data_IF_187036196416
#
_entry.id   IF_187036196416
#
_cell.length_a   1.000
_cell.length_b   1.000
_cell.length_c   1.000
_cell.angle_alpha   90.00
_cell.angle_beta   90.00
_cell.angle_gamma   90.00
#
_symmetry.space_group_name_H-M   'P 1'
#
loop_
_entity.id
_entity.type
_entity.pdbx_description
1 polymer ?
#
# COMPACT_ATOMS: atom_id res chain seq x y z
N UNK A 1 -12.53 -3.30 6.53
CA UNK A 1 -13.79 -3.53 6.61
C UNK A 1 -15.13 -2.80 6.30
N UNK A 2 -15.80 -4.18 5.22
CA UNK A 2 -16.42 -4.70 4.26
C UNK A 2 -17.96 -4.39 4.93
N UNK A 3 -18.79 -2.83 5.25
CA UNK A 3 -20.30 -2.26 5.28
C UNK A 3 -20.87 -3.11 4.01
N UNK A 4 -22.21 -3.79 4.48
CA UNK A 4 -22.93 -4.37 4.17
C UNK A 4 -23.68 -3.71 2.60
N UNK A 5 -23.31 -4.35 1.81
CA UNK A 5 -24.41 -3.43 0.63
C UNK A 5 -26.01 -3.81 1.01
N UNK A 6 -26.68 -1.94 0.99
CA UNK A 6 -27.85 -1.95 1.73
C UNK A 6 -29.91 -2.56 1.26
N UNK A 7 -29.18 -3.85 0.36
CA UNK A 7 -30.51 -4.21 0.01
C UNK A 7 -30.55 -5.37 0.65
N UNK A 8 -30.71 -5.75 1.86
CA UNK A 8 -31.67 -6.36 2.74
C UNK A 8 -32.16 -5.96 4.06
N UNK A 9 -32.56 -5.21 4.35
CA UNK A 9 -33.03 -4.50 5.49
C UNK A 9 -34.07 -5.06 6.11
N UNK A 10 -34.06 -6.72 6.08
CA UNK A 10 -34.67 -7.30 7.34
C UNK A 10 -33.92 -8.34 7.34
N UNK A 11 -32.85 -8.60 6.99
CA UNK A 11 -31.56 -10.01 7.60
C UNK A 11 -31.13 -10.20 9.09
N UNK A 12 -31.28 -10.89 9.47
CA UNK A 12 -31.30 -11.21 11.13
C UNK A 12 -29.50 -10.71 11.61
N UNK A 13 -29.02 -10.67 10.28
CA UNK A 13 -27.40 -10.36 10.29
C UNK A 13 -26.96 -8.68 10.91
N UNK A 14 -28.44 -8.01 11.09
CA UNK A 14 -27.67 -6.68 11.39
C UNK A 14 -27.34 -6.50 12.50
N UNK A 15 -27.46 -7.58 13.73
CA UNK A 15 -27.13 -7.81 15.10
C UNK A 15 -25.65 -8.26 15.67
N UNK A 16 -25.19 -8.69 14.81
CA UNK A 16 -23.94 -9.51 14.43
C UNK A 16 -22.72 -9.15 13.55
N UNK A 17 -21.33 -8.66 14.43
CA UNK A 17 -20.28 -8.38 13.44
C UNK A 17 -19.71 -9.65 13.19
N UNK A 18 -18.68 -9.29 12.08
CA UNK A 18 -17.83 -10.44 11.48
C UNK A 18 -16.73 -10.63 12.32
N UNK A 19 -16.46 -11.86 12.95
CA UNK A 19 -15.20 -12.05 13.70
C UNK A 19 -14.11 -13.07 13.00
N UNK A 20 -13.36 -12.63 12.54
CA UNK A 20 -12.41 -13.05 11.71
C UNK A 20 -11.44 -13.86 12.56
N UNK A 21 -11.16 -15.26 12.20
CA UNK A 21 -9.86 -15.80 13.21
C UNK A 21 -9.37 -16.89 11.85
N UNK A 22 -7.59 -17.08 12.37
CA UNK A 22 -6.87 -18.22 11.88
C UNK A 22 -6.26 -18.83 12.48
N UNK A 23 -5.85 -20.03 12.24
CA UNK A 23 -5.21 -21.18 12.83
C UNK A 23 -4.17 -21.39 11.58
N UNK A 24 -2.20 -20.48 12.69
CA UNK A 24 -1.52 -20.60 11.82
C UNK A 24 -1.12 -21.97 11.61
N UNK A 25 -0.27 -22.92 9.77
CA UNK A 25 0.26 -24.07 9.70
C UNK A 25 1.71 -23.48 10.01
N UNK A 26 2.49 -24.32 11.13
CA UNK A 26 3.75 -23.94 11.43
C UNK A 26 4.55 -24.77 10.53
N UNK A 27 5.73 -24.11 10.21
CA UNK A 27 6.30 -24.60 9.47
C UNK A 27 7.28 -25.76 9.77
N UNK A 28 7.26 -26.13 8.80
CA UNK A 28 7.75 -28.00 8.99
C UNK A 28 6.83 -28.97 9.59
N UNK A 29 5.72 -28.63 9.94
CA UNK A 29 4.93 -29.15 10.41
C UNK A 29 3.60 -30.11 9.84
N UNK A 30 3.00 -31.09 9.71
CA UNK A 30 2.02 -31.46 8.97
C UNK A 30 0.73 -30.15 9.60
N UNK A 31 0.17 -29.68 7.96
CA UNK A 31 -1.34 -28.29 8.60
C UNK A 31 -1.92 -28.94 9.43
N UNK A 32 -2.80 -28.02 10.45
CA UNK A 32 -3.52 -28.54 10.93
C UNK A 32 -4.92 -28.92 9.93
N UNK A 33 -5.52 -30.05 10.14
CA UNK A 33 -6.17 -31.15 9.36
C UNK A 33 -7.56 -29.93 9.61
N UNK A 34 -7.69 -29.21 8.27
CA UNK A 34 -9.30 -28.46 8.95
C UNK A 34 -10.13 -28.91 9.11
N UNK A 35 -10.72 -30.69 8.68
CA UNK A 35 -11.35 -30.96 9.66
C UNK A 35 -11.79 -31.39 10.65
N UNK A 36 -10.31 -31.36 11.46
CA UNK A 36 -10.56 -31.47 13.02
C UNK A 36 -10.31 -30.07 13.91
N UNK A 37 -10.15 -28.92 13.13
CA UNK A 37 -10.83 -27.38 13.50
C UNK A 37 -12.35 -27.70 12.98
N UNK A 38 -12.86 -27.94 12.04
CA UNK A 38 -14.21 -28.36 12.28
C UNK A 38 -15.20 -29.22 12.42
N UNK A 39 -14.65 -30.33 13.83
CA UNK A 39 -15.08 -31.02 14.30
C UNK A 39 -14.80 -30.25 16.12
N UNK A 40 -14.08 -29.54 15.83
CA UNK A 40 -14.35 -28.50 17.28
C UNK A 40 -15.43 -28.10 16.87
N UNK A 41 -15.42 -27.08 15.90
CA UNK A 41 -16.44 -25.55 16.01
C UNK A 41 -17.79 -26.15 15.76
N UNK A 42 -18.00 -27.52 15.18
CA UNK A 42 -19.32 -28.04 15.21
C UNK A 42 -19.46 -28.71 16.42
N UNK A 43 -18.58 -29.09 17.29
CA UNK A 43 -19.02 -29.45 18.58
C UNK A 43 -19.07 -28.85 19.85
N UNK A 44 -18.72 -27.25 19.81
CA UNK A 44 -19.17 -25.85 19.88
C UNK A 44 -21.03 -25.68 19.32
N UNK A 45 -21.19 -26.39 18.40
CA UNK A 45 -22.68 -26.14 17.73
C UNK A 45 -22.28 -24.59 17.07
N UNK A 46 -20.74 -23.92 16.58
CA UNK A 46 -21.32 -22.74 16.36
C UNK A 46 -21.14 -22.25 14.89
N UNK A 47 -22.09 -21.61 14.71
CA UNK A 47 -22.35 -20.64 13.26
C UNK A 47 -20.08 -20.37 12.75
N UNK A 48 -19.85 -20.69 11.58
CA UNK A 48 -19.11 -20.19 11.57
C UNK A 48 -18.59 -21.33 9.75
N UNK A 49 -17.75 -20.15 9.11
CA UNK A 49 -16.97 -20.39 7.37
C UNK A 49 -15.56 -20.66 7.74
N UNK A 50 -15.08 -21.79 6.97
CA UNK A 50 -13.59 -21.73 7.23
C UNK A 50 -13.06 -22.03 5.74
N UNK A 51 -11.85 -21.65 5.31
CA UNK A 51 -11.23 -21.49 4.18
C UNK A 51 -9.62 -22.28 4.51
N UNK A 52 -9.14 -23.03 3.57
CA UNK A 52 -7.86 -23.42 3.67
C UNK A 52 -6.63 -22.31 2.87
N UNK A 53 -6.18 -22.08 3.49
CA UNK A 53 -4.82 -20.77 2.53
C UNK A 53 -3.39 -21.58 2.63
N UNK A 54 -2.71 -20.73 2.39
CA UNK A 54 -1.57 -21.03 2.38
C UNK A 54 -1.09 -19.93 3.56
N UNK A 55 -0.24 -21.31 4.55
CA UNK A 55 0.60 -20.84 5.52
C UNK A 55 -0.78 -20.86 6.98
N UNK A 56 -2.18 -20.82 6.36
CA UNK A 56 -2.62 -20.79 7.75
C UNK A 56 -4.56 -21.38 7.28
N UNK A 57 -5.22 -21.75 8.01
CA UNK A 57 -6.75 -22.18 8.24
C UNK A 57 -7.10 -20.66 8.51
N UNK A 58 -8.33 -19.95 8.05
CA UNK A 58 -8.62 -19.03 7.81
C UNK A 58 -10.34 -19.31 8.36
N UNK A 59 -11.06 -19.22 9.27
CA UNK A 59 -11.90 -19.02 10.23
C UNK A 59 -12.97 -17.57 10.04
N UNK A 60 -14.14 -17.97 9.26
CA UNK A 60 -15.04 -16.29 10.03
C UNK A 60 -16.22 -17.08 10.43
N UNK A 61 -16.36 -16.09 11.98
CA UNK A 61 -17.88 -16.33 12.72
C UNK A 61 -18.14 -14.72 12.50
N UNK A 62 -19.42 -15.19 13.32
CA UNK A 62 -20.33 -14.03 13.76
C UNK A 62 -20.15 -13.99 15.14
N UNK A 63 -19.94 -12.38 15.59
CA UNK A 63 -20.18 -11.92 17.16
C UNK A 63 -21.58 -11.43 17.56
N UNK A 64 -21.53 -11.62 18.72
CA UNK A 64 -22.72 -10.58 18.93
C UNK A 64 -21.90 -8.92 19.81
N UNK A 65 -22.79 -7.61 20.32
CA UNK A 65 -22.07 -6.54 20.80
C UNK A 65 -21.07 -7.13 21.94
N UNK A 66 -21.52 -8.09 22.47
CA UNK A 66 -20.97 -9.23 23.75
C UNK A 66 -19.35 -9.87 23.54
N UNK A 67 -19.06 -9.73 22.38
CA UNK A 67 -17.86 -11.21 21.56
C UNK A 67 -18.49 -12.50 21.76
N UNK A 68 -19.67 -12.85 21.59
CA UNK A 68 -19.81 -14.01 21.84
C UNK A 68 -20.28 -14.57 20.24
N UNK A 69 -20.16 -15.77 20.17
CA UNK A 69 -20.04 -15.97 18.62
C UNK A 69 -21.52 -17.06 18.81
N UNK A 70 -21.56 -16.77 17.06
CA UNK A 70 -23.14 -17.22 17.01
C UNK A 70 -23.56 -18.74 17.31
N UNK A 71 -24.37 -19.18 17.69
CA UNK A 71 -24.31 -20.92 17.96
C UNK A 71 -25.58 -21.07 17.43
N UNK A 72 -26.05 -22.16 17.00
CA UNK A 72 -26.92 -22.88 16.62
C UNK A 72 -27.36 -23.71 18.00
N UNK A 73 -28.79 -23.90 18.43
CA UNK A 73 -29.77 -23.85 19.56
C UNK A 73 -30.59 -25.66 19.49
N UNK A 74 -30.48 -26.29 20.46
CA UNK A 74 -31.69 -27.17 19.51
C UNK A 74 -32.68 -27.12 19.25
N UNK A 75 -33.07 -26.49 18.79
CA UNK A 75 -34.30 -26.16 18.52
C UNK A 75 -33.92 -25.33 16.79
N UNK A 76 -33.08 -25.14 16.74
CA UNK A 76 -32.21 -24.51 15.32
C UNK A 76 -32.76 -23.10 14.94
N UNK A 77 -32.80 -22.75 16.30
CA UNK A 77 -32.35 -21.24 16.54
C UNK A 77 -31.12 -20.49 16.47
N UNK A 78 -30.80 -19.19 16.68
CA UNK A 78 -29.65 -18.96 16.48
C UNK A 78 -29.05 -18.27 17.92
N UNK A 79 -28.50 -18.06 18.72
CA UNK A 79 -28.18 -18.04 20.36
C UNK A 79 -26.87 -17.50 20.18
N UNK A 80 -26.65 -16.21 21.70
CA UNK A 80 -24.99 -16.57 21.89
C UNK A 80 -24.20 -17.63 22.68
N UNK A 81 -23.08 -18.07 21.95
CA UNK A 81 -22.53 -18.96 22.42
C UNK A 81 -21.07 -18.65 23.33
N UNK A 82 -20.29 -19.47 23.37
CA UNK A 82 -19.16 -19.26 23.73
C UNK A 82 -18.02 -17.85 23.17
N UNK A 83 -16.81 -17.17 23.95
CA UNK A 83 -16.17 -16.48 23.29
C UNK A 83 -15.12 -17.14 22.45
N UNK A 84 -14.46 -15.80 21.19
CA UNK A 84 -13.18 -16.44 20.14
C UNK A 84 -12.23 -16.33 21.31
N UNK A 85 -11.65 -15.98 22.65
CA UNK A 85 -10.79 -17.06 23.74
C UNK A 85 -10.85 -18.20 24.11
N UNK A 86 -12.45 -18.65 24.65
CA UNK A 86 -12.99 -19.91 24.54
C UNK A 86 -12.58 -20.93 23.70
N UNK A 87 -13.28 -20.59 22.60
CA UNK A 87 -12.82 -21.24 21.43
C UNK A 87 -10.95 -21.36 21.19
N UNK A 88 -10.63 -20.90 21.27
CA UNK A 88 -9.56 -20.83 21.37
C UNK A 88 -8.46 -21.55 22.32
N UNK A 89 -8.65 -20.90 23.44
CA UNK A 89 -8.34 -22.20 24.51
C UNK A 89 -8.74 -23.95 24.70
N UNK A 90 -10.05 -24.19 23.34
CA UNK A 90 -10.02 -25.11 23.63
C UNK A 90 -9.55 -26.15 22.59
N UNK A 91 -9.62 -25.39 21.21
CA UNK A 91 -8.75 -25.68 20.33
C UNK A 91 -7.10 -25.69 20.87
N UNK A 92 -6.57 -24.99 21.30
CA UNK A 92 -5.17 -25.40 21.90
C UNK A 92 -4.91 -26.38 22.88
N UNK A 93 -6.38 -27.16 23.71
CA UNK A 93 -6.13 -28.07 24.38
C UNK A 93 -6.30 -29.33 23.36
N UNK A 94 -6.78 -29.19 22.48
CA UNK A 94 -7.29 -30.10 21.62
C UNK A 94 -6.20 -30.71 20.69
N UNK A 95 -5.56 -29.52 19.90
CA UNK A 95 -4.98 -29.77 18.64
C UNK A 95 -3.92 -28.74 19.00
N UNK A 96 -3.12 -28.44 20.32
CA UNK A 96 -1.62 -27.60 20.59
C UNK A 96 -1.90 -26.66 19.70
N UNK A 97 -2.83 -25.76 19.12
CA UNK A 97 -3.29 -24.71 18.33
C UNK A 97 -3.72 -23.79 19.24
N UNK A 98 -3.51 -22.24 18.94
CA UNK A 98 -4.33 -21.52 19.48
C UNK A 98 -4.86 -20.54 18.06
N UNK A 99 -6.15 -20.15 18.37
CA UNK A 99 -6.33 -18.97 17.03
C UNK A 99 -5.82 -17.84 17.49
N UNK A 100 -5.59 -16.88 15.95
CA UNK A 100 -5.34 -15.63 16.11
C UNK A 100 -6.35 -14.74 15.20
N UNK A 101 -6.23 -13.42 16.13
CA UNK A 101 -7.38 -12.34 15.27
C UNK A 101 -7.14 -12.53 13.90
N UNK A 102 -5.38 -12.14 13.39
CA UNK A 102 -4.93 -11.62 11.91
C UNK A 102 -4.23 -12.92 11.58
N UNK A 103 -4.35 -12.78 10.40
CA UNK A 103 -3.62 -13.55 9.63
C UNK A 103 -1.97 -13.40 9.60
N UNK A 104 -0.93 -14.75 10.48
CA UNK A 104 0.81 -14.16 10.39
C UNK A 104 1.19 -14.31 9.34
N UNK A 105 0.21 -14.27 7.89
CA UNK A 105 1.58 -13.64 6.72
C UNK A 105 0.54 -12.36 6.03
N UNK A 106 -0.07 -12.17 6.96
CA UNK A 106 -0.80 -10.62 6.00
C UNK A 106 0.00 -9.97 6.01
N UNK A 107 0.34 -9.34 4.67
CA UNK A 107 1.35 -8.32 4.01
C UNK A 107 0.04 -7.34 3.84
N UNK A 108 0.70 -5.62 3.66
CA UNK A 108 -0.08 -5.01 3.02
C UNK A 108 0.72 -4.01 2.41
N UNK A 109 0.81 -3.63 1.51
CA UNK A 109 1.21 -2.63 0.34
C UNK A 109 0.58 -1.53 0.06
N UNK A 110 1.23 0.01 0.20
CA UNK A 110 0.34 0.95 -0.39
C UNK A 110 1.24 2.02 -1.39
N UNK A 111 0.37 1.75 -2.30
CA UNK A 111 0.77 2.44 -3.79
C UNK A 111 0.26 3.94 -3.74
N UNK A 112 1.03 4.97 -3.50
CA UNK A 112 0.62 6.23 -3.52
C UNK A 112 1.41 7.05 -4.84
N UNK A 113 0.94 8.03 -5.13
CA UNK A 113 1.10 8.90 -6.00
C UNK A 113 1.47 10.05 -5.88
N UNK A 114 3.02 9.60 -4.95
CA UNK A 114 3.91 10.58 -4.41
C UNK A 114 4.90 10.08 -5.38
N UNK A 115 6.14 11.18 -5.74
CA UNK A 115 7.31 10.68 -6.03
C UNK A 115 8.19 10.42 -4.80
N UNK A 116 9.89 10.09 -5.24
CA UNK A 116 10.61 9.88 -4.37
C UNK A 116 10.80 11.31 -3.21
N UNK A 117 10.96 12.35 -4.35
CA UNK A 117 10.82 13.46 -3.06
C UNK A 117 9.59 14.15 -2.25
N UNK A 118 8.54 13.95 -2.77
CA UNK A 118 7.28 13.91 -1.37
C UNK A 118 7.09 13.00 -0.26
N UNK A 119 7.92 11.66 -0.30
CA UNK A 119 8.17 10.68 0.64
C UNK A 119 8.93 11.17 1.97
N UNK A 120 9.65 11.95 2.02
CA UNK A 120 10.23 12.49 3.35
C UNK A 120 9.30 13.67 3.94
N UNK A 121 8.36 14.67 3.06
CA UNK A 121 7.40 15.29 3.71
C UNK A 121 6.00 14.64 3.99
N UNK A 122 5.87 13.12 3.12
CA UNK A 122 4.81 12.31 3.63
C UNK A 122 4.78 11.83 5.28
N UNK A 123 6.31 11.34 5.18
CA UNK A 123 7.03 10.60 6.73
C UNK A 123 6.96 12.14 8.03
N UNK A 124 7.31 13.36 7.87
CA UNK A 124 7.36 14.49 8.87
C UNK A 124 5.90 14.75 8.60
N UNK A 125 4.88 14.69 7.96
CA UNK A 125 3.25 15.02 8.40
C UNK A 125 2.65 13.96 9.12
N UNK A 126 2.87 12.67 8.29
CA UNK A 126 2.25 11.57 9.10
C UNK A 126 3.02 11.34 10.74
N UNK A 127 4.50 11.56 10.98
CA UNK A 127 4.57 11.53 12.12
C UNK A 127 4.89 10.24 11.95
N UNK A 128 5.12 9.18 10.56
CA UNK A 128 5.34 7.62 10.94
C UNK A 128 6.53 7.24 9.78
N UNK A 129 7.14 5.96 10.32
CA UNK A 129 8.23 5.70 9.53
C UNK A 129 8.05 4.32 8.82
N UNK A 130 8.37 4.59 7.50
CA UNK A 130 7.91 3.13 6.00
C UNK A 130 8.99 3.50 5.51
N UNK A 131 9.71 2.26 4.91
CA UNK A 131 10.16 2.03 3.80
C UNK A 131 9.74 1.68 2.00
N UNK A 132 10.45 2.79 1.44
CA UNK A 132 9.70 2.82 0.05
C UNK A 132 10.40 2.93 -1.26
N UNK A 133 9.91 2.67 -2.01
CA UNK A 133 10.68 2.69 -3.48
C UNK A 133 9.60 3.46 -4.56
N UNK A 134 10.49 4.24 -5.30
CA UNK A 134 9.62 4.93 -6.04
C UNK A 134 9.64 4.99 -7.68
N UNK A 135 8.82 4.40 -8.45
CA UNK A 135 8.92 3.94 -10.18
C UNK A 135 8.25 5.01 -10.71
N UNK A 136 8.15 5.65 -11.78
CA UNK A 136 7.50 6.60 -12.40
C UNK A 136 6.58 7.09 -12.09
N UNK A 137 6.76 7.77 -10.97
CA UNK A 137 5.58 8.81 -10.23
C UNK A 137 5.10 8.45 -9.22
N UNK A 138 4.57 7.08 -8.81
CA UNK A 138 4.38 6.28 -7.94
C UNK A 138 5.02 5.42 -6.91
N UNK A 139 4.99 5.41 -5.67
CA UNK A 139 5.67 4.90 -4.59
C UNK A 139 4.88 3.67 -4.10
N UNK A 140 5.95 2.91 -3.66
CA UNK A 140 5.10 1.17 -3.16
C UNK A 140 5.65 1.78 -1.86
N UNK A 141 5.08 1.60 -0.79
CA UNK A 141 5.45 1.82 0.52
C UNK A 141 4.80 0.86 1.47
N UNK A 142 5.86 0.44 2.62
CA UNK A 142 5.88 -0.71 3.24
C UNK A 142 6.15 0.18 4.64
N UNK A 143 5.08 -0.43 5.35
CA UNK A 143 5.02 0.16 6.81
C UNK A 143 5.38 -0.85 7.74
N UNK A 144 6.66 -0.47 8.70
CA UNK A 144 6.75 -1.09 9.58
C UNK A 144 6.03 -1.59 11.06
N UNK A 145 4.95 -0.72 11.12
CA UNK A 145 3.89 -0.72 12.03
C UNK A 145 2.80 -0.63 11.66
N UNK A 146 1.48 -1.59 11.80
CA UNK A 146 0.37 -1.37 11.25
C UNK A 146 -0.70 0.28 11.45
N UNK A 147 -0.43 0.25 12.58
CA UNK A 147 -0.72 1.68 13.48
C UNK A 147 0.04 2.64 12.05
N UNK A 148 0.92 2.51 11.95
CA UNK A 148 1.36 3.66 11.15
C UNK A 148 0.98 3.48 9.36
N UNK A 149 0.49 2.33 9.27
CA UNK A 149 0.01 2.36 7.80
C UNK A 149 -1.48 2.93 7.90
N UNK A 150 -2.45 2.83 9.03
CA UNK A 150 -3.57 3.29 9.04
C UNK A 150 -3.21 4.92 9.13
N UNK A 151 -2.74 5.41 10.17
CA UNK A 151 -2.32 6.46 9.67
C UNK A 151 -2.36 7.09 8.48
N UNK A 152 -1.08 6.92 7.72
CA UNK A 152 -0.57 6.98 6.73
C UNK A 152 -2.36 6.77 5.83
N UNK A 153 -2.82 5.94 5.46
CA UNK A 153 -3.91 5.34 4.57
C UNK A 153 -4.79 6.34 4.52
N UNK A 154 -5.45 6.62 6.03
CA UNK A 154 -6.61 7.59 6.38
C UNK A 154 -6.23 9.16 6.10
N UNK A 155 -5.30 9.49 6.07
CA UNK A 155 -4.96 10.71 6.12
C UNK A 155 -4.48 11.23 5.00
N UNK A 156 -4.33 10.27 3.63
CA UNK A 156 -4.08 10.72 2.52
C UNK A 156 -4.93 11.57 1.49
N UNK A 157 -4.52 13.12 1.10
CA UNK A 157 -5.29 13.59 0.41
C UNK A 157 -5.38 13.38 -1.19
N UNK A 158 -4.42 12.29 -1.23
CA UNK A 158 -4.28 11.83 -2.77
C UNK A 158 -4.86 10.06 -3.48
N UNK A 159 -5.11 10.49 -4.53
CA UNK A 159 -5.49 8.75 -5.07
C UNK A 159 -4.32 7.87 -4.30
N UNK A 160 -4.58 6.63 -4.04
CA UNK A 160 -3.74 5.28 -3.78
C UNK A 160 -4.48 4.44 -4.10
N UNK A 161 -3.37 2.66 -3.68
CA UNK A 161 -4.08 1.65 -4.18
C UNK A 161 -3.18 1.09 -2.91
N UNK A 162 -4.11 0.47 -2.48
CA UNK A 162 -4.05 -0.23 -1.33
C UNK A 162 -4.03 -1.88 -1.81
N UNK A 163 -2.99 -2.87 -1.64
CA UNK A 163 -2.52 -4.14 -1.55
C UNK A 163 -2.86 -5.03 -0.25
N UNK A 164 -3.42 -5.91 -0.55
CA UNK A 164 -3.67 -6.81 1.31
C UNK A 164 -3.04 -8.14 0.54
N UNK A 165 -2.37 -8.83 0.80
CA UNK A 165 -2.46 -10.52 0.50
C UNK A 165 -2.17 -11.23 1.56
N UNK A 166 -2.68 -12.13 1.97
CA UNK A 166 -2.57 -13.63 3.11
C UNK A 166 -1.64 -14.73 2.25
N UNK A 167 -1.33 -14.87 0.98
CA UNK A 167 -1.47 -15.38 0.37
C UNK A 167 -2.60 -16.32 -0.35
N UNK A 168 -3.38 -16.77 0.64
CA UNK A 168 -4.96 -17.33 0.02
C UNK A 168 -6.05 -16.25 -0.33
N UNK A 169 -6.04 -14.90 0.54
CA UNK A 169 -7.14 -13.80 0.33
C UNK A 169 -5.90 -12.70 -0.18
N UNK A 170 -6.65 -11.96 -1.38
CA UNK A 170 -5.94 -11.54 -2.07
C UNK A 170 -6.78 -9.87 -1.74
N UNK A 171 -6.58 -8.50 -2.08
CA UNK A 171 -7.86 -7.54 -2.24
C UNK A 171 -6.97 -6.21 -2.94
N UNK A 172 -7.14 -5.54 -3.83
CA UNK A 172 -6.76 -4.72 -4.43
C UNK A 172 -7.59 -3.12 -4.23
N UNK A 173 -7.62 -2.32 -3.57
CA UNK A 173 -8.16 -1.26 -2.86
C UNK A 173 -8.43 -0.37 -3.69
N UNK A 174 -8.85 1.00 -4.45
CA UNK A 174 -8.68 2.38 -4.70
C UNK A 174 -9.02 3.21 -3.95
N UNK A 175 -8.09 3.61 -2.67
CA UNK A 175 -8.62 5.32 -2.31
C UNK A 175 -8.91 6.37 -2.85
N UNK A 176 -9.91 6.89 -2.77
CA UNK A 176 -9.89 8.28 -3.95
C UNK A 176 -10.23 9.47 -3.13
N UNK A 177 -9.60 9.64 -2.25
CA UNK A 177 -9.30 10.78 -1.37
C UNK A 177 -10.30 12.06 -1.30
N UNK A 178 -11.80 11.51 -1.19
CA UNK A 178 -13.14 12.10 -1.26
C UNK A 178 -13.61 12.56 -2.95
N UNK A 179 -12.69 11.48 -3.47
CA UNK A 179 -13.79 12.30 -4.89
C UNK A 179 -14.63 11.04 -5.41
N UNK A 180 -16.13 11.13 -5.52
CA UNK A 180 -16.53 9.94 -6.25
C UNK A 180 -16.64 9.58 -7.68
N UNK A 181 -16.02 8.60 -7.88
CA UNK A 181 -15.82 8.05 -9.37
C UNK A 181 -17.13 8.06 -10.28
N UNK A 182 -18.63 7.80 -9.93
CA UNK A 182 -19.43 7.30 -10.33
C UNK A 182 -20.67 8.77 -10.23
N UNK A 183 -20.71 9.21 -9.15
CA UNK A 183 -21.43 10.69 -8.79
C UNK A 183 -22.89 9.93 -8.12
N UNK A 184 -22.87 8.43 -7.92
CA UNK A 184 -24.05 7.39 -7.21
C UNK A 184 -23.68 7.18 -6.27
N UNK A 185 -22.72 7.81 -5.70
CA UNK A 185 -22.38 7.24 -3.99
C UNK A 185 -22.29 8.24 -2.97
N UNK A 186 -22.31 8.00 -1.65
CA UNK A 186 -22.13 8.62 -0.58
C UNK A 186 -20.83 8.07 -0.55
N UNK A 187 -19.73 9.20 -0.14
CA UNK A 187 -18.40 9.18 -0.32
C UNK A 187 -17.80 8.19 1.31
N UNK A 188 -18.43 7.75 2.00
CA UNK A 188 -18.06 6.71 2.46
C UNK A 188 -18.28 5.10 2.21
N UNK A 189 -18.47 5.21 1.79
CA UNK A 189 -19.03 4.25 0.85
C UNK A 189 -17.79 3.97 -0.66
N UNK A 190 -17.66 4.79 -1.62
CA UNK A 190 -16.46 4.81 -2.34
C UNK A 190 -15.55 4.15 -2.68
N UNK A 191 -14.86 3.71 -1.66
CA UNK A 191 -13.99 2.57 -1.43
C UNK A 191 -14.32 1.55 -1.08
N UNK A 192 -15.71 1.21 -0.46
CA UNK A 192 -16.18 -0.34 -0.98
C UNK A 192 -16.56 -0.89 -2.53
N UNK A 193 -16.86 0.73 -3.36
CA UNK A 193 -17.34 0.41 -4.94
C UNK A 193 -15.50 0.15 -5.79
N UNK A 194 -14.95 0.50 -4.96
CA UNK A 194 -13.58 0.40 -5.77
C UNK A 194 -12.64 -0.73 -5.57
N UNK A 195 -13.20 -1.54 -4.71
CA UNK A 195 -12.13 -3.09 -4.38
C UNK A 195 -12.41 -4.33 -5.03
N UNK A 196 -11.37 -4.63 -5.19
CA UNK A 196 -10.99 -6.16 -6.02
C UNK A 196 -10.73 -6.98 -5.16
N UNK A 197 -11.46 -8.21 -5.05
CA UNK A 197 -10.95 -9.18 -3.80
C UNK A 197 -10.80 -11.05 -4.66
N UNK A 198 -9.99 -11.72 -4.08
CA UNK A 198 -9.49 -12.91 -4.79
C UNK A 198 -9.56 -13.57 -3.35
N UNK A 199 -10.71 -15.00 -2.84
CA UNK A 199 -10.23 -15.59 -2.34
C UNK A 199 -10.17 -16.83 -2.72
N UNK A 200 -10.03 -17.78 -1.07
CA UNK A 200 -10.27 -18.96 -1.13
C UNK A 200 -11.68 -19.95 -1.41
N UNK A 201 -12.23 -20.56 -1.71
CA UNK A 201 -13.38 -21.45 -1.53
C UNK A 201 -13.63 -21.72 0.25
N UNK A 202 -14.64 -20.79 0.27
CA UNK A 202 -15.18 -21.05 1.79
C UNK A 202 -16.42 -21.65 1.87
N UNK A 203 -15.93 -22.89 2.59
CA UNK A 203 -16.89 -23.87 3.49
C UNK A 203 -17.45 -23.66 4.36
N UNK A 204 -18.49 -24.35 5.11
CA UNK A 204 -18.98 -24.25 6.45
C UNK A 204 -18.02 -25.10 7.33
N UNK A 205 -17.47 -24.42 8.93
CA UNK A 205 -16.77 -24.71 9.56
C UNK A 205 -17.03 -25.70 10.27
N UNK A 206 -18.08 -26.37 10.40
CA UNK A 206 -18.88 -27.56 10.42
C UNK A 206 -20.83 -26.82 11.35
N UNK A 207 -21.32 -26.90 10.63
CA UNK A 207 -22.76 -26.77 10.39
C UNK A 207 -23.33 -27.36 11.55
N UNK A 208 -24.59 -26.99 11.79
CA UNK A 208 -25.49 -27.67 13.44
C UNK A 208 -25.78 -29.04 12.79
N UNK A 209 -25.26 -29.99 13.36
CA UNK A 209 -25.13 -31.22 13.06
C UNK A 209 -26.40 -31.40 13.63
N UNK A 210 -27.43 -32.25 12.56
CA UNK A 210 -29.01 -32.80 12.69
C UNK A 210 -29.86 -31.81 12.62
N UNK A 211 -29.75 -30.56 12.23
CA UNK A 211 -30.89 -29.52 12.08
C UNK A 211 -30.91 -29.35 10.59
N UNK A 212 -31.98 -29.58 10.13
CA UNK A 212 -32.25 -30.01 8.30
C UNK A 212 -32.09 -28.63 7.99
N UNK A 213 -31.80 -28.93 6.57
CA UNK A 213 -31.67 -27.36 5.91
C UNK A 213 -32.41 -25.80 5.75
N UNK A 214 -33.53 -25.97 6.28
CA UNK A 214 -34.79 -25.60 6.88
C UNK A 214 -34.51 -24.41 7.64
N UNK A 215 -33.46 -24.22 8.83
CA UNK A 215 -33.71 -23.74 10.01
C UNK A 215 -33.46 -22.61 9.82
N UNK A 216 -33.44 -21.29 11.07
CA UNK A 216 -32.65 -20.11 10.78
C UNK A 216 -31.17 -20.16 11.06
N UNK A 217 -30.63 -21.31 11.45
CA UNK A 217 -29.58 -21.54 12.10
C UNK A 217 -28.20 -21.90 10.53
N UNK A 218 -28.96 -23.06 9.96
CA UNK A 218 -28.87 -23.26 8.61
C UNK A 218 -28.67 -22.12 7.93
N UNK A 219 -29.44 -21.67 7.59
CA UNK A 219 -29.47 -20.20 6.86
C UNK A 219 -28.68 -19.69 7.06
N UNK A 220 -28.54 -18.80 8.03
CA UNK A 220 -26.95 -18.20 8.71
C UNK A 220 -26.09 -18.48 8.52
N UNK A 221 -25.79 -20.10 8.68
CA UNK A 221 -24.16 -20.41 7.65
C UNK A 221 -24.12 -20.10 6.63
N UNK A 222 -25.31 -20.44 5.79
CA UNK A 222 -24.96 -20.44 4.59
C UNK A 222 -25.05 -19.11 3.81
N UNK A 223 -25.68 -17.92 4.45
CA UNK A 223 -25.56 -16.45 4.13
C UNK A 223 -24.41 -15.91 4.94
N UNK A 224 -23.76 -16.68 5.68
CA UNK A 224 -22.31 -16.37 5.92
C UNK A 224 -21.14 -16.78 5.50
N UNK A 225 -21.61 -18.16 4.57
CA UNK A 225 -20.48 -18.42 3.43
C UNK A 225 -20.46 -17.80 2.25
N UNK A 226 -21.78 -17.52 1.75
CA UNK A 226 -21.90 -16.58 1.00
C UNK A 226 -21.30 -15.26 0.59
N UNK A 227 -21.38 -14.65 2.20
CA UNK A 227 -21.00 -13.58 2.17
C UNK A 227 -19.42 -13.56 2.41
N UNK A 228 -18.56 -14.61 2.41
CA UNK A 228 -17.40 -15.01 3.01
C UNK A 228 -16.92 -15.04 0.97
N UNK A 229 -17.64 -15.59 0.80
CA UNK A 229 -17.12 -15.92 -0.75
C UNK A 229 -18.04 -14.89 -1.81
N UNK A 230 -18.85 -13.54 -1.46
CA UNK A 230 -18.90 -12.19 -2.14
C UNK A 230 -17.71 -11.94 -2.88
N UNK A 231 -17.63 -11.95 -4.12
CA UNK A 231 -16.28 -11.42 -4.95
C UNK A 231 -16.68 -10.22 -4.81
N UNK A 232 -15.97 -9.83 -6.48
CA UNK A 232 -16.07 -8.46 -6.73
C UNK A 232 -17.21 -8.32 -7.71
N UNK A 233 -17.85 -7.43 -7.27
CA UNK A 233 -19.00 -7.20 -7.87
C UNK A 233 -19.12 -6.57 -9.71
N UNK A 234 -19.97 -6.71 -10.58
CA UNK A 234 -19.57 -6.21 -11.68
C UNK A 234 -19.47 -4.62 -11.85
N UNK A 235 -20.65 -3.87 -10.80
CA UNK A 235 -20.16 -2.23 -10.70
C UNK A 235 -18.41 -1.98 -10.06
N UNK A 236 -18.14 -2.82 -8.91
CA UNK A 236 -16.64 -2.70 -8.66
C UNK A 236 -16.18 -3.21 -9.80
N UNK A 237 -15.94 -3.49 -10.69
CA UNK A 237 -14.97 -3.70 -11.87
C UNK A 237 -15.01 -2.47 -12.65
N UNK A 238 -16.30 -2.17 -13.02
CA UNK A 238 -16.45 -1.05 -14.02
C UNK A 238 -15.91 0.53 -13.10
N UNK A 239 -16.02 0.40 -11.94
CA UNK A 239 -15.74 1.37 -10.78
C UNK A 239 -14.53 1.59 -11.28
N UNK A 240 -13.13 0.40 -11.14
CA UNK A 240 -12.05 0.38 -11.16
C UNK A 240 -11.67 0.75 -12.47
N UNK A 241 -12.52 0.28 -13.38
CA UNK A 241 -11.95 0.29 -14.80
C UNK A 241 -12.18 2.02 -14.92
N UNK A 242 -13.06 2.60 -14.61
CA UNK A 242 -13.95 4.00 -14.53
C UNK A 242 -12.43 5.13 -14.21
N UNK A 243 -11.91 4.99 -13.00
CA UNK A 243 -10.60 5.25 -12.17
C UNK A 243 -9.78 5.19 -12.87
N UNK A 244 -9.09 4.56 -13.66
CA UNK A 244 -8.32 3.76 -14.41
C UNK A 244 -8.36 3.97 -15.86
N UNK A 245 -9.42 4.72 -16.20
CA UNK A 245 -9.54 5.04 -17.52
C UNK A 245 -9.43 4.33 -18.79
N UNK A 246 -9.63 2.89 -18.21
CA UNK A 246 -9.86 1.37 -19.36
C UNK A 246 -10.53 1.55 -20.50
N UNK A 247 -9.99 1.13 -21.45
CA UNK A 247 -10.79 0.66 -22.46
C UNK A 247 -11.49 -0.84 -22.85
N UNK A 248 -12.72 -0.21 -23.51
CA UNK A 248 -13.93 -1.89 -23.13
C UNK A 248 -12.88 -3.28 -23.28
N UNK A 249 -11.60 -3.59 -24.06
CA UNK A 249 -10.92 -4.67 -24.57
C UNK A 249 -10.73 -5.11 -22.89
N UNK A 250 -9.79 -3.68 -22.57
CA UNK A 250 -9.05 -3.35 -21.47
C UNK A 250 -9.95 -3.97 -19.43
N UNK A 251 -11.13 -3.40 -19.57
CA UNK A 251 -11.97 -4.38 -18.65
C UNK A 251 -12.54 -5.15 -19.01
N UNK A 252 -12.56 -5.67 -20.09
CA UNK A 252 -13.01 -6.87 -20.03
C UNK A 252 -11.67 -8.00 -19.79
N UNK A 253 -10.49 -8.02 -19.72
CA UNK A 253 -9.71 -8.20 -19.28
C UNK A 253 -9.33 -8.11 -17.73
N UNK A 254 -9.83 -7.17 -16.96
CA UNK A 254 -9.96 -7.21 -16.02
C UNK A 254 -10.79 -8.28 -15.29
N UNK A 255 -12.51 -8.11 -15.73
CA UNK A 255 -13.49 -9.07 -15.69
C UNK A 255 -13.41 -10.41 -15.32
N UNK A 256 -12.19 -10.55 -16.48
CA UNK A 256 -11.69 -11.84 -16.44
C UNK A 256 -10.90 -12.55 -16.01
N UNK A 257 -9.66 -11.67 -15.15
CA UNK A 257 -8.92 -11.64 -13.94
C UNK A 257 -9.49 -12.10 -12.62
N UNK A 258 -11.08 -11.39 -12.17
CA UNK A 258 -11.97 -11.45 -11.50
C UNK A 258 -12.30 -12.14 -11.47
N UNK A 259 -13.08 -12.56 -12.45
CA UNK A 259 -14.22 -14.11 -12.11
C UNK A 259 -12.87 -15.78 -12.48
N UNK A 260 -11.79 -15.52 -12.46
CA UNK A 260 -10.15 -16.25 -12.68
C UNK A 260 -10.31 -16.71 -11.06
N UNK A 261 -9.70 -17.71 -10.90
CA UNK A 261 -8.98 -18.47 -9.57
C UNK A 261 -7.71 -17.28 -9.07
N UNK A 262 -7.86 -17.34 -7.41
CA UNK A 262 -6.98 -16.43 -7.00
C UNK A 262 -5.43 -17.29 -6.94
N UNK A 263 -4.60 -16.42 -7.92
CA UNK A 263 -2.97 -17.33 -8.10
C UNK A 263 -2.56 -16.03 -7.93
N UNK A 264 -1.02 -16.63 -7.63
CA UNK A 264 -0.18 -15.89 -6.73
C UNK A 264 0.26 -14.84 -8.04
N UNK A 265 -0.15 -14.90 -8.91
CA UNK A 265 -0.43 -13.95 -10.57
C UNK A 265 -1.11 -12.51 -10.25
N UNK A 266 -2.48 -12.71 -9.74
CA UNK A 266 -3.31 -11.87 -10.21
C UNK A 266 -3.47 -10.44 -9.65
N UNK A 267 -2.69 -10.63 -8.67
CA UNK A 267 -2.29 -9.22 -8.55
C UNK A 267 -1.32 -8.14 -9.45
N UNK A 268 0.00 -9.24 -9.74
CA UNK A 268 1.05 -8.75 -10.83
C UNK A 268 -0.30 -8.38 -12.11
N UNK A 269 -0.68 -9.24 -12.53
CA UNK A 269 -1.30 -8.71 -14.10
C UNK A 269 -2.42 -8.04 -14.02
N UNK A 270 -3.09 -8.14 -13.10
CA UNK A 270 -3.76 -6.46 -12.42
C UNK A 270 -3.46 -4.79 -12.28
N UNK A 271 -2.52 -4.96 -11.70
CA UNK A 271 -1.28 -4.07 -11.33
C UNK A 271 -0.79 -3.59 -12.99
N UNK A 272 -0.22 -4.60 -13.75
CA UNK A 272 0.37 -4.27 -14.79
C UNK A 272 -0.60 -3.75 -16.12
N UNK A 273 -2.16 -4.10 -16.01
CA UNK A 273 -3.03 -3.74 -16.21
C UNK A 273 -3.70 -2.42 -16.41
N UNK A 274 -3.67 -2.21 -14.94
CA UNK A 274 -3.72 -0.68 -14.44
C UNK A 274 -2.10 0.14 -14.53
N UNK A 275 -1.88 -0.17 -15.14
CA UNK A 275 -0.63 0.81 -15.24
C UNK A 275 0.24 1.00 -14.19
N UNK A 276 0.29 0.02 -13.06
CA UNK A 276 0.64 0.57 -11.45
C UNK A 276 1.99 -0.53 -11.10
N UNK A 277 3.03 -0.25 -10.67
CA UNK A 277 4.41 -0.12 -10.33
C UNK A 277 3.85 -2.40 -9.84
N UNK A 278 4.18 -3.05 -10.63
CA UNK A 278 4.03 -4.52 -10.97
C UNK A 278 5.03 -4.90 -8.99
N UNK A 279 6.16 -4.13 -8.78
CA UNK A 279 6.93 -4.56 -7.87
C UNK A 279 5.98 -4.47 -6.50
N UNK A 280 4.78 -3.96 -6.03
CA UNK A 280 4.14 -3.96 -5.15
C UNK A 280 3.27 -5.36 -4.92
N UNK A 281 3.20 -6.06 -5.84
CA UNK A 281 2.69 -7.20 -6.36
C UNK A 281 3.63 -8.15 -5.41
N UNK A 282 4.60 -8.07 -5.63
CA UNK A 282 5.83 -8.78 -5.28
C UNK A 282 5.53 -9.03 -4.01
N UNK A 283 6.22 -7.65 -3.53
CA UNK A 283 6.23 -7.41 -1.65
C UNK A 283 5.29 -8.02 -1.15
N UNK A 284 3.78 -7.47 -1.48
CA UNK A 284 2.61 -7.85 -1.10
C UNK A 284 2.55 -9.44 -1.05
N UNK A 285 2.70 -10.31 -2.00
CA UNK A 285 3.11 -11.90 -1.88
C UNK A 285 4.06 -12.64 -1.19
N UNK A 286 5.02 -11.47 -0.68
CA UNK A 286 6.55 -12.03 0.10
C UNK A 286 7.42 -12.86 -1.04
N UNK A 287 7.12 -12.21 -2.05
CA UNK A 287 8.13 -12.70 -3.26
C UNK A 287 9.36 -11.81 -3.13
N UNK A 288 9.12 -10.88 -2.75
CA UNK A 288 10.78 -9.73 -2.83
C UNK A 288 10.51 -9.04 -1.23
N UNK A 289 11.86 -8.98 -0.44
CA UNK A 289 11.51 -7.87 0.55
C UNK A 289 11.69 -6.48 0.07
N UNK A 290 11.42 -5.58 0.88
CA UNK A 290 11.22 -4.04 -0.41
C UNK A 290 13.26 -3.59 0.83
N UNK A 291 13.33 -3.99 1.69
CA UNK A 291 14.49 -3.49 1.98
C UNK A 291 15.41 -3.81 1.29
N UNK A 292 15.66 -5.27 0.57
CA UNK A 292 16.70 -5.24 -0.32
C UNK A 292 16.88 -5.20 -1.92
N UNK A 293 16.00 -4.24 -1.65
CA UNK A 293 16.53 -3.53 -3.14
C UNK A 293 16.87 -2.36 -3.84
N UNK A 294 18.07 -2.14 -3.98
CA UNK A 294 19.28 -1.55 -4.16
C UNK A 294 19.10 0.06 -4.15
N UNK A 295 17.26 0.48 -4.68
CA UNK A 295 16.41 1.74 -4.80
C UNK A 295 15.80 1.88 -3.25
N UNK A 296 15.84 1.02 -2.64
CA UNK A 296 14.73 1.07 -1.46
C UNK A 296 15.39 2.36 -0.46
N UNK A 297 14.65 3.08 0.22
CA UNK A 297 14.86 3.99 1.29
C UNK A 297 14.17 3.95 2.37
N UNK A 298 14.60 3.91 3.55
CA UNK A 298 13.58 4.08 4.50
C UNK A 298 13.62 5.91 5.33
N UNK A 299 12.42 6.14 5.76
CA UNK A 299 12.02 7.34 5.27
C UNK A 299 11.36 7.61 7.21
N UNK A 300 12.41 7.91 7.91
CA UNK A 300 11.84 8.24 9.36
C UNK A 300 11.45 9.22 9.42
N UNK A 301 10.24 9.63 10.71
CA UNK A 301 9.47 10.92 10.51
C UNK A 301 10.59 11.86 11.02
N UNK A 302 10.97 12.95 10.33
CA UNK A 302 11.51 14.27 10.76
C UNK A 302 10.82 15.67 10.87
N UNK A 303 11.33 16.43 11.14
CA UNK A 303 10.70 17.68 11.28
C UNK A 303 10.22 18.10 10.02
N UNK A 304 9.34 18.86 9.87
CA UNK A 304 8.56 19.33 8.28
C UNK A 304 9.71 19.79 7.19
N UNK A 305 10.62 21.08 8.19
CA UNK A 305 11.30 22.15 7.38
C UNK A 305 12.80 20.45 6.99
N UNK A 306 13.58 20.22 8.14
CA UNK A 306 14.27 19.31 7.34
C UNK A 306 13.68 18.29 6.16
N UNK A 307 12.39 17.88 6.25
CA UNK A 307 11.32 17.08 5.15
C UNK A 307 11.89 17.68 3.93
N UNK A 308 11.70 18.98 3.90
CA UNK A 308 11.34 19.44 2.13
C UNK A 308 12.59 19.93 2.14
N UNK A 309 13.45 20.40 2.82
CA UNK A 309 15.02 20.19 2.80
C UNK A 309 15.50 19.13 2.13
N UNK A 310 15.23 17.74 2.55
CA UNK A 310 15.88 16.63 1.94
C UNK A 310 14.63 16.07 0.78
N UNK A 311 13.56 16.65 0.17
CA UNK A 311 12.67 16.40 -0.68
C UNK A 311 13.28 16.86 -1.83
N UNK A 312 13.83 18.36 -2.10
CA UNK A 312 14.66 19.45 -3.22
C UNK A 312 16.05 18.61 -3.03
N UNK A 313 16.56 17.88 -2.43
CA UNK A 313 18.02 16.79 -2.63
C UNK A 313 18.00 15.55 -3.29
N UNK A 314 16.33 15.04 -3.78
CA UNK A 314 16.09 13.78 -4.45
C UNK A 314 15.60 13.60 -5.42
N UNK A 315 16.07 13.36 -6.64
CA UNK A 315 15.46 13.24 -7.97
C UNK A 315 14.60 12.59 -8.27
N UNK A 316 13.45 13.26 -8.65
CA UNK A 316 11.70 12.56 -9.54
C UNK A 316 12.24 11.25 -10.00
N UNK A 317 11.40 10.49 -10.01
CA UNK A 317 10.85 9.24 -10.98
C UNK A 317 10.30 9.05 -12.11
N UNK A 318 9.50 10.56 -11.91
CA UNK A 318 8.46 10.68 -12.83
C UNK A 318 9.48 10.98 -14.22
N UNK A 319 8.42 10.63 -15.38
CA UNK A 319 8.97 10.88 -17.17
C UNK A 319 8.05 12.53 -17.87
N UNK A 320 7.72 13.56 -16.36
CA UNK A 320 7.10 14.31 -16.91
C UNK A 320 7.73 15.32 -17.76
N UNK A 321 7.66 16.76 -18.07
CA UNK A 321 8.70 17.44 -18.53
C UNK A 321 9.35 18.32 -17.06
N UNK A 322 7.77 18.56 -16.28
CA UNK A 322 8.33 18.84 -14.98
C UNK A 322 9.94 18.46 -14.33
N UNK A 323 9.81 16.92 -14.11
CA UNK A 323 10.44 15.70 -13.25
C UNK A 323 11.65 15.50 -13.92
N UNK A 324 11.62 15.97 -15.72
CA UNK A 324 12.84 16.10 -16.04
C UNK A 324 13.69 17.49 -15.74
N UNK A 325 13.01 18.41 -15.85
CA UNK A 325 13.45 19.89 -15.16
C UNK A 325 14.02 19.47 -13.44
N UNK A 326 13.41 19.35 -12.79
CA UNK A 326 13.76 18.93 -11.45
C UNK A 326 14.51 17.88 -11.35
N UNK A 327 15.07 17.09 -11.95
CA UNK A 327 15.91 15.88 -12.32
C UNK A 327 17.82 16.64 -12.93
N UNK A 328 17.37 17.76 -13.68
CA UNK A 328 18.48 18.41 -14.52
C UNK A 328 18.83 19.28 -13.42
N UNK A 329 17.69 20.12 -12.37
CA UNK A 329 18.42 20.98 -11.70
C UNK A 329 19.07 20.03 -10.15
N UNK A 330 18.55 18.95 -9.61
CA UNK A 330 19.05 17.72 -8.85
C UNK A 330 20.51 17.54 -9.17
N UNK A 331 20.79 17.70 -10.60
CA UNK A 331 22.48 16.84 -11.06
C UNK A 331 23.50 17.67 -11.20
N UNK A 332 22.37 19.05 -11.55
CA UNK A 332 23.29 20.25 -11.96
C UNK A 332 23.14 21.70 -11.17
N UNK A 333 23.11 21.44 -9.46
CA UNK A 333 22.90 22.67 -8.65
C UNK A 333 22.95 23.82 -9.66
N UNK A 334 24.35 24.29 -10.15
CA UNK A 334 24.97 25.17 -10.27
C UNK A 334 23.96 26.02 -11.80
N UNK A 335 23.01 25.38 -11.75
CA UNK A 335 22.05 26.28 -12.67
C UNK A 335 20.88 27.33 -12.01
N UNK A 336 20.84 26.33 -10.82
CA UNK A 336 20.10 27.91 -9.95
C UNK A 336 21.09 28.97 -9.48
N UNK A 337 22.40 28.69 -9.06
CA UNK A 337 23.38 29.71 -9.46
C UNK A 337 23.72 30.00 -10.06
N UNK A 338 23.67 30.15 -11.50
CA UNK A 338 23.54 30.01 -13.05
C UNK A 338 22.12 31.12 -13.25
N UNK A 339 20.70 31.18 -12.59
CA UNK A 339 19.54 31.86 -12.99
C UNK A 339 19.77 32.56 -12.32
N UNK A 340 20.22 32.99 -10.51
CA UNK A 340 20.13 33.85 -9.51
C UNK A 340 21.51 35.16 -9.95
N UNK A 341 22.42 34.87 -10.82
CA UNK A 341 23.48 34.95 -11.12
C UNK A 341 23.10 35.95 -12.31
N UNK A 342 22.00 35.56 -13.02
CA UNK A 342 21.62 36.39 -14.52
C UNK A 342 20.41 37.34 -13.82
N UNK A 343 19.89 36.91 -12.94
CA UNK A 343 18.22 37.79 -12.23
C UNK A 343 19.10 38.83 -11.71
N UNK A 344 20.47 38.74 -10.72
CA UNK A 344 21.16 39.69 -10.11
C UNK A 344 21.92 40.34 -11.02
N UNK A 345 22.22 40.21 -12.39
CA UNK A 345 22.65 41.02 -13.21
C UNK A 345 21.88 41.86 -13.53
N UNK A 346 20.61 41.07 -14.10
CA UNK A 346 19.27 42.02 -14.84
C UNK A 346 18.96 43.22 -13.59
N UNK A 347 18.79 42.68 -12.39
CA UNK A 347 18.35 43.59 -11.16
C UNK A 347 19.36 44.79 -10.86
N UNK A 348 20.52 44.46 -11.34
CA UNK A 348 21.40 45.49 -10.92
C UNK A 348 21.51 46.71 -11.63
N UNK A 349 21.35 45.86 -12.93
CA UNK A 349 21.39 46.30 -14.64
C UNK A 349 19.68 48.01 -14.36
N UNK A 350 18.38 47.03 -13.73
CA UNK A 350 17.60 48.01 -13.65
C UNK A 350 17.64 48.81 -12.45
N UNK A 351 18.23 48.43 -11.68
CA UNK A 351 18.30 49.55 -10.31
C UNK A 351 19.58 50.81 -10.92
N UNK A 352 20.11 49.88 -11.56
CA UNK A 352 21.33 51.56 -12.33
C UNK A 352 20.85 52.64 -13.24
N UNK A 353 19.77 52.19 -14.04
CA UNK A 353 18.42 52.57 -14.64
C UNK A 353 18.00 53.55 -13.80
N UNK A 354 17.31 53.04 -13.10
CA UNK A 354 16.42 53.58 -11.92
C UNK A 354 17.22 54.46 -11.29
N UNK A 355 18.58 54.41 -11.49
CA UNK A 355 19.19 55.94 -10.54
C UNK A 355 19.23 57.19 -11.37
N UNK A 356 19.00 56.80 -13.15
CA UNK A 356 19.48 57.64 -13.62
C UNK A 356 18.29 58.71 -13.64
N UNK A 357 17.53 57.72 -13.30
CA UNK A 357 16.09 59.43 -13.30
C UNK A 357 15.17 59.03 -14.49
N UNK A 358 13.74 59.39 -14.16
CA UNK A 358 12.73 59.89 -15.19
C UNK A 358 11.64 58.94 -14.60
N UNK A 359 10.50 59.15 -15.80
CA UNK A 359 9.23 58.70 -16.03
C UNK A 359 8.88 57.32 -15.21
N UNK A 360 10.00 55.90 -16.13
CA UNK A 360 9.62 54.80 -15.73
C UNK A 360 10.73 54.56 -14.25
N UNK A 361 11.64 55.26 -13.97
CA UNK A 361 12.59 55.22 -12.25
C UNK A 361 11.73 54.13 -11.41
N UNK A 362 10.93 54.19 -10.90
CA UNK A 362 9.90 53.70 -9.96
C UNK A 362 9.26 52.41 -10.22
N UNK A 363 8.73 52.12 -11.74
CA UNK A 363 8.97 50.45 -12.25
C UNK A 363 10.16 50.03 -12.13
N UNK A 364 10.85 50.54 -12.88
CA UNK A 364 12.29 49.61 -13.18
C UNK A 364 12.95 49.72 -11.69
N UNK A 365 13.15 50.85 -10.39
CA UNK A 365 13.47 50.42 -9.21
C UNK A 365 12.81 48.89 -8.43
N UNK A 366 11.44 48.86 -8.78
CA UNK A 366 10.41 47.44 -8.15
C UNK A 366 10.39 46.29 -8.66
N UNK A 367 10.93 46.46 -10.10
CA UNK A 367 11.54 44.94 -11.08
C UNK A 367 12.28 44.66 -10.33
N UNK A 368 13.61 45.98 -9.81
CA UNK A 368 15.13 45.64 -9.53
C UNK A 368 14.98 44.55 -7.93
N UNK A 369 14.23 45.72 -7.50
CA UNK A 369 14.27 45.00 -6.06
C UNK A 369 13.69 43.29 -6.28
N UNK A 370 12.54 43.10 -7.12
CA UNK A 370 11.90 41.73 -6.90
C UNK A 370 13.13 40.32 -7.57
N UNK A 371 13.49 41.14 -9.40
CA UNK A 371 14.33 40.22 -9.44
C UNK A 371 15.49 39.89 -7.85
N UNK A 372 16.13 40.81 -7.63
CA UNK A 372 17.09 40.92 -6.35
C UNK A 372 17.19 40.28 -5.10
N UNK A 373 15.00 39.71 -4.74
CA UNK A 373 15.20 39.20 -3.73
C UNK A 373 15.23 37.51 -4.42
N UNK A 374 14.34 37.64 -5.50
CA UNK A 374 14.38 36.20 -6.03
C UNK A 374 15.87 35.16 -5.81
N UNK A 375 16.41 36.14 -6.19
CA UNK A 375 18.41 35.45 -6.55
C UNK A 375 18.35 35.64 -5.17
N UNK A 376 18.36 36.48 -4.16
CA UNK A 376 18.91 36.05 -3.13
C UNK A 376 18.11 34.86 -2.55
N UNK A 377 16.54 34.38 -2.38
CA UNK A 377 16.41 32.82 -2.41
C UNK A 377 16.91 32.13 -3.23
N UNK A 378 16.79 31.78 -3.83
CA UNK A 378 17.30 31.03 -5.00
C UNK A 378 18.79 30.91 -4.58
N UNK A 379 19.46 31.74 -3.90
CA UNK A 379 21.21 31.72 -3.19
C UNK A 379 21.02 31.15 -1.81
N UNK A 380 20.17 31.22 -1.46
CA UNK A 380 19.67 31.06 -0.06
C UNK A 380 19.44 29.41 -0.12
N UNK A 381 18.76 28.89 -1.10
CA UNK A 381 18.07 27.96 -1.08
C UNK A 381 19.38 26.74 -2.25
N UNK A 382 19.86 27.60 -2.70
CA UNK A 382 21.42 26.93 -3.04
C UNK A 382 22.30 26.69 -1.95
N UNK A 383 22.45 27.11 -1.17
CA UNK A 383 23.65 26.73 0.06
C UNK A 383 23.25 26.35 0.53
N UNK A 384 21.59 26.40 1.38
CA UNK A 384 20.79 24.83 1.90
C UNK A 384 20.90 23.81 1.13
N UNK A 385 20.78 23.62 0.16
CA UNK A 385 21.20 22.33 -0.62
C UNK A 385 22.51 21.48 -0.67
N UNK A 386 23.59 22.80 -0.45
CA UNK A 386 24.43 22.01 -0.29
C UNK A 386 25.05 21.81 1.00
N UNK A 387 24.61 22.40 1.91
CA UNK A 387 24.81 21.86 3.30
C UNK A 387 23.64 20.41 3.70
N UNK A 388 22.82 19.89 3.24
CA UNK A 388 22.25 18.77 2.89
C UNK A 388 22.74 17.91 2.58
N UNK A 389 23.30 17.96 1.62
CA UNK A 389 24.31 17.08 1.03
C UNK A 389 25.45 16.77 1.32
N UNK A 390 26.31 17.53 2.37
CA UNK A 390 27.57 17.51 2.87
C UNK A 390 27.28 16.44 4.11
N UNK A 391 25.80 16.84 4.73
CA UNK A 391 25.58 15.93 6.01
C UNK A 391 25.43 14.50 5.65
N UNK A 392 24.55 14.10 4.04
CA UNK A 392 24.17 12.80 3.46
C UNK A 392 25.35 12.22 3.38
N UNK A 393 26.99 12.82 2.87
CA UNK A 393 27.81 12.50 2.62
C UNK A 393 28.72 11.95 3.52
N UNK A 394 28.35 12.68 4.84
CA UNK A 394 28.67 12.49 6.17
C UNK A 394 28.13 11.28 6.57
N UNK A 395 26.74 11.16 7.08
CA UNK A 395 25.59 10.02 7.25
C UNK A 395 26.46 8.34 6.51
N UNK A 396 26.52 8.95 5.42
CA UNK A 396 26.82 7.48 4.28
C UNK A 396 28.67 6.94 5.09
N UNK A 397 29.22 7.52 6.19
CA UNK A 397 30.74 7.25 6.36
C UNK A 397 31.62 7.47 5.37
N UNK A 398 32.61 7.21 5.59
CA UNK A 398 33.73 6.96 4.52
C UNK A 398 33.98 5.83 4.42
N UNK A 399 33.53 5.75 2.89
CA UNK A 399 33.25 4.33 2.01
C UNK A 399 34.68 3.71 2.56
N UNK A 400 34.34 2.29 3.24
CA UNK A 400 35.67 1.92 3.46
C UNK A 400 36.92 1.25 2.01
N UNK A 401 37.95 2.04 2.31
CA UNK A 401 38.65 1.47 1.03
C UNK A 401 38.73 -0.07 0.93
N UNK A 402 37.48 -0.34 0.22
CA UNK A 402 37.94 -1.87 -0.68
C UNK A 402 39.11 -2.34 -1.05
N UNK A 403 39.38 -3.39 -0.56
CA UNK A 403 40.70 -3.89 -0.92
C UNK A 403 41.46 -3.58 -2.05
N UNK A 404 42.65 -2.44 -2.40
CA UNK A 404 42.96 -1.61 -3.36
C UNK A 404 43.05 -2.91 -4.70
N UNK A 405 42.29 -2.94 -5.68
CA UNK A 405 41.85 -3.91 -6.87
C UNK A 405 43.33 -4.64 -7.09
N UNK A 406 43.96 -5.83 -6.63
CA UNK A 406 44.65 -6.41 -7.00
C UNK A 406 44.75 -6.40 -8.49
N UNK A 407 45.88 -5.98 -8.95
CA UNK A 407 46.43 -6.13 -10.31
C UNK A 407 45.85 -7.37 -11.23
N UNK A 408 44.49 -7.71 -12.04
CA UNK A 408 44.09 -8.12 -12.67
C UNK A 408 45.45 -8.85 -13.45
N UNK A 409 45.18 -10.66 -13.37
CA UNK A 409 46.66 -11.02 -14.35
C UNK A 409 45.87 -11.63 -15.53
N UNK A 410 44.75 -11.02 -16.32
CA UNK A 410 43.82 -10.90 -17.35
C UNK A 410 44.52 -10.03 -18.39
N UNK A 411 45.27 -8.94 -18.09
CA UNK A 411 45.53 -7.70 -18.92
C UNK A 411 46.91 -8.33 -20.09
N UNK A 412 47.37 -9.25 -19.46
CA UNK A 412 48.09 -10.39 -20.45
C UNK A 412 48.05 -11.58 -21.04
N UNK A 413 46.93 -11.73 -21.27
CA UNK A 413 46.44 -12.97 -22.37
C UNK A 413 45.98 -12.36 -23.65
N UNK A 414 45.12 -11.27 -23.02
CA UNK A 414 45.02 -11.05 -24.90
C UNK A 414 45.76 -10.27 -26.35
N UNK A 415 46.86 -9.91 -25.27
CA UNK A 415 48.13 -9.62 -26.51
C UNK A 415 48.68 -10.84 -27.11
N UNK A 416 48.59 -11.81 -26.48
CA UNK A 416 49.30 -13.40 -27.08
C UNK A 416 48.08 -14.18 -27.80
N UNK A 417 47.04 -13.62 -27.80
CA UNK A 417 45.70 -14.12 -28.62
C UNK A 417 45.95 -13.99 -30.11
N UNK A 418 46.41 -12.43 -30.16
CA UNK A 418 46.27 -11.55 -31.12
C UNK A 418 47.54 -11.38 -32.36
N UNK A 419 48.82 -12.15 -31.68
CA UNK A 419 49.82 -12.39 -32.23
C UNK A 419 50.59 -11.18 -33.17
N UNK A 420 50.59 -9.94 -31.73
CA UNK A 420 50.54 -8.59 -32.60
C UNK A 420 52.01 -8.33 -31.74
N UNK A 421 53.18 -9.12 -31.52
CA UNK A 421 54.14 -8.38 -30.98
C UNK A 421 54.78 -7.02 -31.66
#
# INVERSE_FOLDING_TARGET
>A
MTSLPADDVASPTSAWDLAPATVPHPEGADAPAADAVARIVAGHRLIGALAEGPGALQLMFLADAGGRLARAAEDGTVEPGCTLDELSADLARQTGRGLQAEHPGLRRVLLVRLDAPELPVLAALSQTGFTAVSRHGWSVVVFDDEVDYWAVRTGLGEPAVVLSSDGATRSAEVLLAGEDPADVTDLEAADAVCALEWGPEWRPAGGPAGTGRGTPAARFQDDLVRLCAAGTSELQVESVASVFDLDPAETNRLRNYVAGDSTELVLESVLQLLGLPVLAAKVVEGRRELAELEDAEHYAPTGVGPAVLRAMTIAPTGDGLLDRCRRALVHRPGLVLAVAGAETAVGVGLAGAARRGGAGARVLGTLSAALLADAAAEGAWWAALRAARRERARAAGPADPGPAPRPSAARTGLRRFFGLD
#
